data_IF_903518960622
#
_entry.id   IF_903518960622
#
_cell.length_a   1.000
_cell.length_b   1.000
_cell.length_c   1.000
_cell.angle_alpha   90.00
_cell.angle_beta   90.00
_cell.angle_gamma   90.00
#
_symmetry.space_group_name_H-M   'P 1'
#
loop_
_entity.id
_entity.type
_entity.pdbx_description
1 polymer ?
#
# COMPACT_ATOMS: atom_id res chain seq x y z
N UNK A 1 54.69 68.20 -15.41
CA UNK A 1 54.42 68.40 -13.67
C UNK A 1 53.59 67.37 -13.56
N UNK A 2 53.80 66.22 -13.31
CA UNK A 2 52.98 65.08 -13.08
C UNK A 2 52.40 64.42 -11.67
N UNK A 3 51.06 64.88 -11.78
CA UNK A 3 49.90 64.94 -10.17
C UNK A 3 49.85 63.26 -10.05
N UNK A 4 50.34 62.72 -9.09
CA UNK A 4 50.24 61.64 -8.56
C UNK A 4 48.81 61.26 -7.81
N UNK A 5 47.83 59.83 -8.14
CA UNK A 5 46.62 59.46 -7.41
C UNK A 5 47.34 58.25 -6.93
N UNK A 6 47.00 58.93 -5.23
CA UNK A 6 46.99 57.52 -4.51
C UNK A 6 45.77 56.52 -4.22
N UNK A 7 45.99 55.23 -4.18
CA UNK A 7 44.81 54.51 -3.89
C UNK A 7 44.86 54.34 -2.73
N UNK A 8 42.84 54.53 -2.41
CA UNK A 8 42.31 54.35 -1.36
C UNK A 8 41.68 53.15 -0.57
N UNK A 9 42.00 52.95 0.38
CA UNK A 9 41.30 51.01 -0.04
C UNK A 9 40.35 50.62 0.39
N UNK A 10 39.74 49.44 0.55
CA UNK A 10 38.74 48.65 0.48
C UNK A 10 38.70 48.86 2.41
N UNK A 11 37.82 49.15 3.45
CA UNK A 11 37.37 48.53 4.48
C UNK A 11 36.13 49.65 5.02
N UNK A 12 34.98 48.65 5.49
CA UNK A 12 34.20 49.15 6.29
C UNK A 12 32.66 49.26 5.61
N UNK A 13 31.54 48.20 5.90
CA UNK A 13 30.08 48.63 5.63
C UNK A 13 29.76 48.01 4.70
N UNK A 14 29.20 46.66 4.79
CA UNK A 14 27.94 46.56 5.33
C UNK A 14 27.94 45.06 5.74
N UNK A 15 27.54 44.99 7.50
CA UNK A 15 27.20 43.60 7.54
C UNK A 15 25.59 43.95 8.18
N UNK A 16 24.44 43.54 7.98
CA UNK A 16 22.95 43.05 7.69
C UNK A 16 22.21 42.13 7.52
N UNK A 17 22.00 41.36 8.53
CA UNK A 17 20.97 40.37 8.31
C UNK A 17 20.68 39.53 7.22
N UNK A 18 21.36 37.87 7.64
CA UNK A 18 21.24 37.38 6.88
C UNK A 18 20.69 36.10 7.82
N UNK A 19 19.20 36.37 8.02
CA UNK A 19 18.40 35.21 9.11
C UNK A 19 17.68 34.52 8.03
N UNK A 20 18.05 32.79 8.28
CA UNK A 20 17.78 31.67 7.53
C UNK A 20 16.65 31.48 9.20
N UNK A 21 15.64 32.04 8.40
CA UNK A 21 14.40 30.64 9.15
C UNK A 21 14.60 29.54 8.61
N UNK A 22 15.52 28.26 9.91
CA UNK A 22 14.76 27.10 9.79
C UNK A 22 13.71 26.62 10.12
N UNK A 23 12.65 26.88 9.27
CA UNK A 23 11.34 26.03 9.19
C UNK A 23 11.67 24.79 9.55
N UNK A 24 11.90 24.53 11.11
CA UNK A 24 11.95 22.82 11.62
C UNK A 24 10.15 22.28 11.31
N UNK A 25 10.59 21.30 10.20
CA UNK A 25 9.25 20.63 9.79
C UNK A 25 9.45 19.83 11.12
N UNK A 26 8.65 20.22 11.89
CA UNK A 26 7.95 18.77 12.53
C UNK A 26 7.71 17.81 11.99
N UNK A 27 7.99 16.34 11.97
CA UNK A 27 7.27 15.37 11.24
C UNK A 27 5.71 15.37 11.19
N UNK A 28 4.99 15.88 10.84
CA UNK A 28 3.32 15.30 10.98
C UNK A 28 3.20 13.69 11.62
N UNK A 29 2.71 13.61 12.68
CA UNK A 29 2.85 12.47 13.12
C UNK A 29 1.32 11.98 12.34
N UNK A 30 1.70 11.28 11.50
CA UNK A 30 0.77 10.13 10.78
C UNK A 30 0.16 9.83 11.85
N UNK A 31 -1.33 10.27 11.90
CA UNK A 31 -1.88 9.73 12.97
C UNK A 31 -2.43 8.39 12.80
N UNK A 32 -2.35 7.33 13.58
CA UNK A 32 -2.59 6.00 13.12
C UNK A 32 -4.06 5.76 12.78
N UNK A 33 -4.52 5.69 11.87
CA UNK A 33 -6.07 5.91 11.10
C UNK A 33 -6.58 4.87 11.95
N UNK A 34 -7.30 4.75 13.09
CA UNK A 34 -7.65 3.49 13.82
C UNK A 34 -9.01 4.45 14.23
N UNK A 35 -10.21 3.90 14.51
CA UNK A 35 -11.34 4.02 15.02
C UNK A 35 -11.74 2.65 16.06
N UNK A 36 -12.48 3.39 17.64
CA UNK A 36 -12.42 2.57 18.75
C UNK A 36 -13.36 2.71 19.27
N UNK A 37 -14.59 1.97 19.83
CA UNK A 37 -15.60 1.52 20.92
C UNK A 37 -15.16 1.12 21.91
N UNK A 38 -15.27 0.76 23.34
CA UNK A 38 -14.90 0.12 24.33
C UNK A 38 -14.62 -1.26 23.68
N UNK A 39 -15.12 -1.91 22.62
CA UNK A 39 -15.57 -3.52 22.27
C UNK A 39 -14.84 -4.01 20.72
N UNK A 40 -14.75 -2.52 20.17
CA UNK A 40 -14.17 -3.10 18.60
C UNK A 40 -13.39 -2.30 18.39
N UNK A 41 -12.85 -2.11 17.38
CA UNK A 41 -12.27 -1.32 17.06
C UNK A 41 -11.65 -1.41 15.19
N UNK A 42 -11.19 -0.44 14.56
CA UNK A 42 -11.20 -0.63 13.16
C UNK A 42 -9.89 0.19 12.44
N UNK A 43 -8.74 -0.29 11.86
CA UNK A 43 -7.74 0.26 11.47
C UNK A 43 -7.74 0.35 10.01
N UNK A 44 -7.76 0.88 9.50
CA UNK A 44 -7.67 1.77 7.63
C UNK A 44 -6.96 2.60 6.91
N UNK A 45 -6.93 2.08 5.77
CA UNK A 45 -6.84 3.17 4.72
C UNK A 45 -8.03 3.91 4.20
N UNK A 46 -8.53 5.16 4.86
CA UNK A 46 -9.47 6.09 3.45
C UNK A 46 -9.37 5.54 2.39
N UNK A 47 -10.45 5.14 1.85
CA UNK A 47 -10.64 4.80 0.17
C UNK A 47 -10.98 5.66 -0.46
N UNK A 48 -11.01 7.18 -0.41
CA UNK A 48 -10.92 8.36 -0.68
C UNK A 48 -9.51 8.84 -1.36
N UNK A 49 -8.70 8.13 -0.21
CA UNK A 49 -7.08 8.48 -0.44
C UNK A 49 -6.36 7.34 -1.35
N UNK A 50 -6.58 5.97 -0.84
CA UNK A 50 -5.95 4.99 -2.04
C UNK A 50 -6.62 4.85 -3.34
N UNK A 51 -5.62 4.90 -4.18
CA UNK A 51 -5.93 5.56 -5.64
C UNK A 51 -6.09 3.67 -5.93
N UNK A 52 -7.60 3.33 -6.51
CA UNK A 52 -8.18 2.16 -7.01
C UNK A 52 -7.56 1.77 -8.76
N UNK A 53 -7.05 0.58 -9.00
CA UNK A 53 -6.49 0.42 -10.15
C UNK A 53 -7.61 -0.79 -10.94
N UNK A 54 -8.27 -0.31 -11.68
CA UNK A 54 -8.68 -1.97 -12.58
C UNK A 54 -8.57 -2.44 -13.55
N UNK A 55 -8.59 -4.19 -13.52
CA UNK A 55 -7.68 -4.76 -14.30
C UNK A 55 -8.47 -4.36 -15.94
N UNK A 56 -7.83 -4.66 -16.62
CA UNK A 56 -8.49 -4.80 -18.50
C UNK A 56 -9.13 -6.16 -18.62
N UNK A 57 -10.28 -6.08 -19.14
CA UNK A 57 -11.02 -7.12 -19.04
C UNK A 57 -10.92 -7.22 -20.69
N UNK A 58 -10.78 -8.91 -20.83
CA UNK A 58 -10.65 -10.06 -20.15
C UNK A 58 -9.46 -10.43 -19.63
N UNK A 59 -8.73 -9.76 -19.10
CA UNK A 59 -7.50 -9.89 -18.01
C UNK A 59 -7.32 -10.44 -17.18
N UNK A 60 -6.49 -11.61 -16.34
CA UNK A 60 -6.50 -12.03 -15.27
C UNK A 60 -4.83 -11.41 -14.56
N UNK A 61 -5.04 -10.07 -14.57
CA UNK A 61 -4.11 -9.26 -14.16
C UNK A 61 -4.31 -8.88 -12.91
N UNK A 62 -5.44 -9.28 -11.85
CA UNK A 62 -5.74 -8.96 -10.60
C UNK A 62 -4.32 -8.70 -9.69
N UNK A 63 -3.66 -9.39 -10.30
CA UNK A 63 -2.09 -9.66 -9.17
C UNK A 63 -1.47 -8.13 -9.44
N UNK A 64 -1.29 -8.32 -10.94
CA UNK A 64 -0.97 -7.09 -11.48
C UNK A 64 -0.81 -5.61 -10.94
N UNK A 65 -2.42 -5.57 -10.67
CA UNK A 65 -3.69 -4.36 -10.49
C UNK A 65 -3.10 -4.04 -9.21
N UNK A 66 -3.34 -5.37 -8.52
CA UNK A 66 -2.62 -5.60 -7.08
C UNK A 66 -1.36 -4.66 -6.36
N UNK A 67 -0.95 -5.12 -7.15
CA UNK A 67 1.18 -4.63 -6.73
C UNK A 67 0.93 -3.20 -7.14
N UNK A 68 0.37 -3.06 -8.21
CA UNK A 68 0.98 -1.51 -8.99
C UNK A 68 -0.09 -0.50 -7.89
N UNK A 69 -1.35 -0.54 -7.19
CA UNK A 69 -2.02 -0.25 -6.21
C UNK A 69 -0.90 0.09 -4.91
N UNK A 70 -0.53 -1.07 -4.69
CA UNK A 70 0.27 -0.70 -3.59
C UNK A 70 1.92 -0.21 -3.78
N UNK A 71 2.41 -0.10 -4.61
CA UNK A 71 3.63 0.59 -5.05
C UNK A 71 3.11 2.21 -5.55
N UNK A 72 2.08 2.55 -6.08
CA UNK A 72 1.56 3.83 -6.26
C UNK A 72 1.20 4.39 -5.02
N UNK A 73 0.62 3.73 -4.32
CA UNK A 73 0.89 4.28 -2.54
C UNK A 73 1.59 4.53 -1.92
N UNK A 74 2.98 3.92 -2.29
CA UNK A 74 4.22 4.20 -1.72
C UNK A 74 5.19 4.84 -2.36
N UNK A 75 4.32 5.71 -3.41
CA UNK A 75 5.08 6.57 -4.35
C UNK A 75 5.96 6.20 -5.51
N UNK A 76 6.25 4.41 -5.61
CA UNK A 76 6.71 4.17 -6.80
C UNK A 76 5.81 3.64 -7.50
N UNK A 77 5.69 4.91 -8.72
CA UNK A 77 4.42 4.77 -9.43
C UNK A 77 4.56 3.72 -10.19
N UNK A 78 4.40 2.57 -11.00
CA UNK A 78 3.85 2.08 -11.44
C UNK A 78 2.43 1.43 -12.58
N UNK A 79 2.33 1.80 -14.07
CA UNK A 79 0.97 0.52 -14.00
C UNK A 79 1.23 -0.85 -14.65
N UNK A 80 -0.31 -1.41 -14.14
CA UNK A 80 0.09 -3.09 -14.44
C UNK A 80 0.55 -3.52 -15.44
N UNK A 81 0.61 -3.20 -16.46
CA UNK A 81 0.86 -3.54 -17.90
C UNK A 81 3.05 -3.63 -17.54
N UNK A 82 3.25 -2.72 -16.59
CA UNK A 82 4.63 -2.67 -16.28
C UNK A 82 5.22 -3.75 -15.41
N UNK A 83 4.32 -3.87 -14.33
CA UNK A 83 4.28 -5.17 -13.32
C UNK A 83 4.03 -6.38 -14.15
N UNK A 84 3.29 -6.86 -14.94
CA UNK A 84 3.11 -8.01 -15.82
C UNK A 84 4.44 -8.11 -17.16
N UNK A 85 4.92 -7.20 -17.65
CA UNK A 85 6.37 -7.19 -18.18
C UNK A 85 7.35 -7.55 -17.47
N UNK A 86 7.76 -6.51 -16.40
CA UNK A 86 8.68 -6.89 -15.52
C UNK A 86 8.69 -8.21 -14.79
N UNK A 87 7.78 -8.75 -14.58
CA UNK A 87 7.51 -10.71 -14.39
C UNK A 87 7.60 -11.75 -15.62
N UNK A 88 7.25 -11.49 -16.33
CA UNK A 88 7.64 -12.63 -18.10
C UNK A 88 8.14 -11.80 -18.20
N UNK A 89 9.39 -10.46 -18.71
CA UNK A 89 9.75 -10.34 -20.15
C UNK A 89 8.86 -9.58 -21.22
N UNK A 90 7.68 -9.69 -21.52
CA UNK A 90 6.28 -9.95 -22.37
C UNK A 90 5.05 -8.89 -21.75
N UNK A 91 4.46 -8.44 -22.66
CA UNK A 91 2.87 -8.56 -22.18
C UNK A 91 1.87 -9.65 -22.53
N UNK A 92 2.05 -10.78 -21.32
CA UNK A 92 1.06 -11.43 -21.19
C UNK A 92 -0.27 -11.79 -20.34
N UNK A 93 -1.26 -12.39 -20.81
CA UNK A 93 -2.32 -12.64 -20.49
C UNK A 93 -2.24 -13.82 -19.55
N UNK A 94 -1.56 -14.17 -18.50
CA UNK A 94 -1.10 -15.40 -17.95
C UNK A 94 -1.55 -14.92 -16.46
N UNK A 95 -2.49 -16.24 -15.60
CA UNK A 95 -2.58 -15.78 -14.41
C UNK A 95 -1.54 -16.33 -13.85
N UNK A 96 -1.24 -16.14 -12.38
CA UNK A 96 0.15 -15.87 -11.87
C UNK A 96 -0.06 -17.66 -10.69
N UNK A 97 -0.06 -18.62 -10.74
CA UNK A 97 -0.23 -19.62 -9.83
C UNK A 97 0.76 -18.92 -8.27
N UNK A 98 0.14 -19.25 -7.05
CA UNK A 98 0.51 -19.24 -5.74
C UNK A 98 2.17 -18.95 -5.53
N UNK A 99 3.22 -19.88 -6.23
CA UNK A 99 3.90 -19.16 -5.91
C UNK A 99 4.57 -17.95 -6.92
N UNK A 100 4.57 -18.02 -7.86
CA UNK A 100 4.68 -17.00 -9.17
C UNK A 100 4.18 -15.37 -8.38
N UNK A 101 2.99 -15.59 -7.82
CA UNK A 101 2.45 -14.54 -6.75
C UNK A 101 3.12 -14.02 -5.73
N UNK A 102 3.62 -15.22 -4.84
CA UNK A 102 4.68 -14.75 -3.64
C UNK A 102 5.97 -14.18 -4.12
N UNK A 103 6.98 -14.56 -5.76
CA UNK A 103 7.76 -14.24 -6.29
C UNK A 103 7.88 -12.60 -6.76
N UNK A 104 6.44 -12.60 -7.25
CA UNK A 104 6.21 -11.28 -7.74
C UNK A 104 6.23 -10.16 -6.36
N UNK A 105 6.01 -10.57 -5.00
CA UNK A 105 6.08 -9.55 -4.29
C UNK A 105 6.83 -9.85 -3.23
N UNK A 106 8.24 -10.50 -3.65
CA UNK A 106 9.57 -10.36 -3.41
C UNK A 106 10.55 -10.22 -4.00
N UNK A 107 10.58 -9.03 -5.24
CA UNK A 107 11.82 -8.65 -5.99
C UNK A 107 11.96 -7.97 -5.88
N UNK A 108 12.75 -7.10 -7.24
CA UNK A 108 12.97 -5.80 -7.70
C UNK A 108 12.13 -5.69 -8.50
N UNK A 109 11.88 -4.20 -8.40
CA UNK A 109 11.50 -3.55 -9.82
C UNK A 109 12.09 -2.36 -10.18
N UNK A 110 11.84 -1.76 -11.58
CA UNK A 110 11.63 -0.35 -11.87
C UNK A 110 10.03 0.63 -11.98
N UNK A 111 10.47 1.67 -11.50
CA UNK A 111 9.13 2.86 -11.35
C UNK A 111 9.25 3.06 -12.58
N UNK A 112 7.77 3.82 -13.15
CA UNK A 112 7.64 4.85 -14.10
C UNK A 112 8.54 5.75 -14.39
N UNK A 113 9.30 6.32 -13.40
CA UNK A 113 10.52 7.33 -13.28
C UNK A 113 11.79 7.14 -13.59
N UNK A 114 11.86 5.65 -13.22
CA UNK A 114 13.21 4.90 -14.00
C UNK A 114 13.88 4.70 -12.57
N UNK A 115 13.58 4.82 -11.12
CA UNK A 115 14.31 4.46 -10.15
C UNK A 115 13.93 2.64 -9.64
N UNK A 116 14.85 2.34 -9.60
CA UNK A 116 14.78 0.68 -8.64
C UNK A 116 14.42 0.92 -7.34
N UNK A 117 13.74 0.06 -7.06
CA UNK A 117 12.96 -0.53 -5.37
C UNK A 117 12.97 -1.93 -5.37
N UNK A 118 12.77 -2.38 -4.31
CA UNK A 118 12.66 -3.67 -3.82
C UNK A 118 11.24 -3.74 -3.02
N UNK A 119 10.30 -4.86 -3.25
CA UNK A 119 9.18 -5.27 -2.71
C UNK A 119 10.19 -6.12 -2.02
N UNK A 120 9.70 -6.43 -0.67
CA UNK A 120 9.58 -7.81 0.31
C UNK A 120 8.65 -7.88 1.49
N UNK A 121 8.16 -9.41 1.88
CA UNK A 121 6.97 -9.05 2.11
C UNK A 121 7.01 -10.50 3.51
N UNK A 122 6.26 -10.11 4.34
CA UNK A 122 6.22 -11.13 5.58
C UNK A 122 4.83 -11.59 5.15
N UNK A 123 4.79 -13.50 4.99
CA UNK A 123 3.74 -13.84 4.72
C UNK A 123 2.67 -14.96 5.79
N UNK A 124 2.07 -14.33 5.31
CA UNK A 124 1.02 -15.80 6.38
C UNK A 124 0.16 -16.45 5.46
N UNK A 125 0.33 -17.57 5.11
CA UNK A 125 -0.22 -19.20 4.83
C UNK A 125 -0.44 -20.10 5.10
N UNK A 126 -1.48 -20.49 5.64
CA UNK A 126 -1.55 -21.91 6.08
C UNK A 126 -0.89 -23.10 4.99
N UNK A 127 -1.53 -22.73 3.84
CA UNK A 127 -1.13 -24.07 2.69
C UNK A 127 0.64 -24.07 2.95
N UNK A 128 1.43 -23.12 2.88
CA UNK A 128 2.78 -23.26 2.76
C UNK A 128 3.33 -23.46 3.92
N UNK A 129 2.60 -23.16 5.22
CA UNK A 129 2.67 -23.33 6.83
C UNK A 129 3.94 -22.14 7.21
N UNK A 130 3.78 -21.30 6.43
CA UNK A 130 4.39 -19.27 7.04
C UNK A 130 3.37 -18.91 7.65
N UNK A 131 3.68 -18.52 8.77
CA UNK A 131 3.27 -17.88 10.29
C UNK A 131 3.30 -15.78 10.52
N UNK A 132 4.70 -15.52 9.58
CA UNK A 132 5.21 -14.57 9.67
C UNK A 132 4.89 -13.41 9.80
N UNK A 133 3.31 -13.52 9.80
CA UNK A 133 2.48 -12.20 9.85
C UNK A 133 1.25 -13.11 10.61
N UNK A 134 0.24 -12.75 11.51
CA UNK A 134 -0.57 -12.71 12.03
C UNK A 134 -1.57 -11.65 12.75
N UNK A 135 -2.89 -11.41 13.30
CA UNK A 135 -3.97 -10.77 12.77
C UNK A 135 -3.61 -9.38 13.49
N UNK A 136 -2.98 -9.52 14.73
CA UNK A 136 -1.95 -8.26 15.15
C UNK A 136 -1.13 -7.72 14.24
N UNK A 137 -0.05 -8.37 13.57
CA UNK A 137 0.99 -8.20 12.53
C UNK A 137 0.35 -7.00 12.01
N UNK A 138 -0.91 -7.34 10.95
CA UNK A 138 -1.76 -7.52 9.77
C UNK A 138 -2.59 -5.57 10.53
N UNK A 139 -3.29 -5.78 11.85
CA UNK A 139 -3.93 -4.50 12.32
C UNK A 139 -2.48 -3.20 12.82
N UNK A 140 -1.45 -3.77 12.79
CA UNK A 140 -0.06 -2.94 13.07
C UNK A 140 0.56 -2.37 11.71
N UNK A 141 0.29 -3.08 10.48
CA UNK A 141 0.49 -2.79 9.52
C UNK A 141 -0.42 -1.13 8.56
N UNK A 142 -1.58 -1.59 9.41
CA UNK A 142 -2.78 -1.02 8.81
C UNK A 142 -2.94 0.32 9.48
N UNK A 143 -2.25 0.22 11.00
CA UNK A 143 -2.02 1.61 11.90
C UNK A 143 -1.46 2.53 11.30
N UNK A 144 -0.49 1.67 10.64
CA UNK A 144 0.77 2.63 9.93
C UNK A 144 0.27 2.70 8.86
N UNK A 145 -0.79 2.49 8.09
CA UNK A 145 -1.41 3.07 6.57
C UNK A 145 -0.53 2.59 5.51
N UNK A 146 -0.16 1.27 5.65
CA UNK A 146 0.58 0.29 5.00
C UNK A 146 -0.74 -0.85 4.44
N UNK A 147 -0.71 -0.81 3.19
CA UNK A 147 -1.60 -1.70 2.70
C UNK A 147 -1.08 -3.11 2.64
N UNK A 148 -2.09 -4.07 2.53
CA UNK A 148 -1.45 -5.26 2.56
C UNK A 148 -2.02 -5.90 0.72
N UNK A 149 -1.51 -7.71 0.52
CA UNK A 149 -1.86 -7.92 0.07
C UNK A 149 -2.73 -8.82 0.54
N UNK A 150 -3.70 -9.45 -0.04
CA UNK A 150 -4.54 -10.42 0.53
C UNK A 150 -5.15 -11.33 -1.14
N UNK A 151 -4.79 -12.87 -0.56
CA UNK A 151 -5.30 -13.43 -1.99
C UNK A 151 -6.12 -15.23 -1.54
N UNK A 152 -6.81 -15.33 -2.71
CA UNK A 152 -8.19 -16.10 -2.03
C UNK A 152 -7.22 -17.37 -3.41
N UNK A 153 -8.39 -17.83 -3.32
CA UNK A 153 -8.39 -19.26 -4.47
C UNK A 153 -7.98 -18.93 -6.15
N UNK A 154 -8.78 -17.76 -6.18
CA UNK A 154 -9.24 -16.87 -7.48
C UNK A 154 -8.53 -15.33 -7.88
N UNK A 155 -8.22 -15.09 -6.81
CA UNK A 155 -8.27 -13.39 -7.41
C UNK A 155 -6.94 -12.95 -5.85
N UNK A 156 -6.18 -11.59 -6.51
CA UNK A 156 -5.14 -11.11 -5.21
C UNK A 156 -6.28 -9.61 -5.55
N UNK A 157 -5.99 -9.12 -4.21
CA UNK A 157 -6.53 -7.59 -3.70
C UNK A 157 -5.91 -6.83 -2.99
N UNK A 158 -6.27 -5.68 -2.73
CA UNK A 158 -5.01 -4.82 -1.49
C UNK A 158 -6.18 -4.95 -0.39
N UNK A 159 -5.62 -5.30 0.37
CA UNK A 159 -6.47 -5.09 2.02
C UNK A 159 -5.96 -3.86 2.10
N UNK A 160 -7.17 -3.04 2.96
CA UNK A 160 -6.84 -1.59 3.15
C UNK A 160 -7.27 -1.36 4.65
N UNK A 161 -8.17 -2.33 4.81
CA UNK A 161 -8.40 -2.20 6.42
C UNK A 161 -9.02 -3.18 6.83
N UNK A 162 -9.20 -3.59 7.88
CA UNK A 162 -10.16 -4.78 8.83
C UNK A 162 -11.09 -3.62 9.93
N UNK A 163 -12.03 -4.48 10.47
CA UNK A 163 -12.33 -4.38 12.21
C UNK A 163 -11.79 -5.69 13.11
N UNK A 164 -12.12 -5.67 14.28
CA UNK A 164 -11.52 -6.23 15.16
C UNK A 164 -11.44 -6.04 16.62
N UNK A 165 -11.96 -7.17 16.99
CA UNK A 165 -12.03 -7.57 18.96
C UNK A 165 -11.09 -6.54 19.51
N UNK A 166 -11.17 -5.69 20.46
CA UNK A 166 -10.19 -5.08 20.92
C UNK A 166 -9.15 -5.61 21.85
N UNK A 167 -9.98 -6.39 22.49
CA UNK A 167 -9.91 -7.60 23.76
C UNK A 167 -8.32 -8.96 23.10
N UNK A 168 -8.46 -9.22 22.00
CA UNK A 168 -8.03 -10.30 21.47
C UNK A 168 -7.27 -10.26 20.29
N UNK A 169 -8.03 -8.84 19.49
CA UNK A 169 -7.34 -8.90 17.85
C UNK A 169 -8.17 -9.81 16.91
N UNK A 170 -8.35 -10.48 17.03
CA UNK A 170 -9.41 -11.41 16.08
C UNK A 170 -9.60 -10.46 15.41
N UNK A 171 -10.33 -10.49 13.56
CA UNK A 171 -10.45 -9.62 12.72
C UNK A 171 -11.91 -11.34 12.37
N UNK A 172 -13.08 -9.68 12.31
CA UNK A 172 -13.93 -10.19 11.83
C UNK A 172 -14.19 -9.35 10.78
N UNK A 173 -13.73 -8.65 10.29
CA UNK A 173 -14.50 -7.86 8.84
C UNK A 173 -13.00 -7.38 8.23
N UNK A 174 -12.98 -7.47 6.94
CA UNK A 174 -12.02 -6.78 6.14
C UNK A 174 -12.19 -6.31 5.01
N UNK A 175 -11.64 -5.51 4.39
CA UNK A 175 -12.38 -4.43 3.32
C UNK A 175 -11.18 -4.02 2.39
N UNK A 176 -11.38 -4.36 0.77
CA UNK A 176 -10.23 -4.42 -0.20
C UNK A 176 -10.42 -3.52 -0.90
N UNK A 177 -9.29 -2.68 -1.59
CA UNK A 177 -9.60 -2.75 -3.24
C UNK A 177 -9.42 -3.63 -4.32
N UNK A 178 -10.21 -3.91 -5.07
CA UNK A 178 -10.65 -4.98 -5.36
C UNK A 178 -10.86 -4.77 -7.50
N UNK A 179 -9.26 -5.26 -7.83
CA UNK A 179 -9.54 -4.87 -9.75
C UNK A 179 -10.15 -5.16 -10.36
N UNK A 180 -11.11 -6.48 -9.85
CA UNK A 180 -12.59 -6.89 -10.36
C UNK A 180 -13.63 -6.06 -10.57
N UNK A 181 -13.90 -5.37 -9.68
CA UNK A 181 -14.74 -4.97 -9.04
C UNK A 181 -15.01 -3.51 -9.88
N UNK A 182 -15.83 -2.90 -10.26
CA UNK A 182 -16.19 -1.46 -10.92
C UNK A 182 -17.66 -0.81 -10.09
N UNK A 183 -17.80 0.31 -9.88
CA UNK A 183 -18.87 0.70 -10.30
C UNK A 183 -19.27 1.19 -8.41
N UNK A 184 -19.93 1.83 -7.57
CA UNK A 184 -20.33 1.89 -6.28
C UNK A 184 -20.75 1.44 -5.54
N UNK A 185 -19.82 0.64 -4.18
CA UNK A 185 -20.37 -0.18 -3.30
C UNK A 185 -21.54 -0.23 -2.83
N UNK A 186 -22.20 -1.29 -3.13
CA UNK A 186 -23.79 -1.13 -3.15
C UNK A 186 -23.77 -1.91 -1.32
N UNK A 187 -22.89 -2.29 -0.92
CA UNK A 187 -23.15 -3.12 0.69
C UNK A 187 -22.41 -1.92 1.28
N UNK A 188 -22.59 -0.62 2.06
CA UNK A 188 -21.72 -0.03 2.68
C UNK A 188 -22.31 -0.29 4.53
N UNK A 189 -21.48 -0.27 5.31
CA UNK A 189 -21.59 -0.68 6.83
C UNK A 189 -22.17 0.51 7.29
N UNK A 190 -23.03 0.15 8.24
CA UNK A 190 -24.22 0.94 8.77
C UNK A 190 -23.24 1.98 9.47
N UNK A 191 -22.97 3.20 9.22
CA UNK A 191 -22.34 4.14 10.25
C UNK A 191 -20.66 4.74 9.67
N UNK A 192 -20.43 3.80 8.80
CA UNK A 192 -19.16 4.38 7.79
C UNK A 192 -19.60 5.00 6.69
N UNK A 193 -18.97 6.11 6.19
CA UNK A 193 -18.72 6.52 5.35
C UNK A 193 -18.97 5.37 4.04
N UNK A 194 -19.84 5.35 2.76
CA UNK A 194 -19.87 4.89 2.09
C UNK A 194 -18.44 4.45 0.93
N UNK A 195 -17.94 3.03 0.91
CA UNK A 195 -16.72 2.91 0.47
C UNK A 195 -16.45 3.67 -0.63
N UNK A 196 -15.79 4.12 -2.00
CA UNK A 196 -15.39 4.60 -2.95
C UNK A 196 -15.63 3.77 -3.77
N UNK A 197 -15.70 4.08 -5.29
CA UNK A 197 -15.44 2.70 -6.30
C UNK A 197 -14.54 1.78 -6.22
N UNK A 198 -14.82 0.48 -6.71
CA UNK A 198 -13.57 -0.29 -6.78
C UNK A 198 -13.76 -0.97 -5.27
N UNK A 199 -13.62 -0.49 -4.31
CA UNK A 199 -13.85 -1.28 -2.58
C UNK A 199 -14.85 -2.64 -2.54
N UNK A 200 -14.15 -3.24 -1.67
CA UNK A 200 -15.69 -4.04 -0.92
C UNK A 200 -15.20 -4.49 -0.05
N UNK A 201 -16.25 -4.97 1.14
CA UNK A 201 -16.07 -6.05 1.87
C UNK A 201 -15.29 -7.30 1.42
N UNK A 202 -14.43 -8.24 2.10
CA UNK A 202 -13.79 -9.34 1.86
C UNK A 202 -15.42 -10.34 2.80
N UNK A 203 -16.01 -11.72 1.27
CA UNK A 203 -16.88 -12.45 2.17
C UNK A 203 -16.30 -13.48 3.40
N UNK A 204 -16.75 -14.18 4.46
CA UNK A 204 -16.62 -14.66 5.51
C UNK A 204 -16.08 -15.70 4.95
N UNK A 205 -15.98 -16.29 3.48
CA UNK A 205 -15.19 -17.41 2.72
C UNK A 205 -13.91 -16.95 2.49
N UNK A 206 -13.64 -15.44 2.18
CA UNK A 206 -12.66 -14.76 1.32
C UNK A 206 -11.32 -14.87 2.42
N UNK A 207 -12.23 -14.97 4.45
CA UNK A 207 -11.32 -14.43 5.35
C UNK A 207 -11.22 -15.53 6.12
N UNK A 208 -11.74 -17.22 5.79
CA UNK A 208 -11.52 -18.15 6.34
C UNK A 208 -10.38 -19.12 5.12
N UNK A 209 -9.56 -19.13 6.14
CA UNK A 209 -8.30 -20.11 5.03
C UNK A 209 -8.69 -21.89 4.36
N UNK A 210 -8.45 -21.82 2.95
CA UNK A 210 -8.59 -22.52 1.95
C UNK A 210 -8.68 -23.94 2.99
N UNK A 211 -7.33 -24.63 3.17
CA UNK A 211 -7.72 -25.68 4.36
C UNK A 211 -8.53 -26.09 5.66
N UNK A 212 -9.54 -25.00 5.89
CA UNK A 212 -10.56 -24.35 6.61
C UNK A 212 -12.20 -24.66 6.15
N UNK A 213 -11.84 -24.59 4.50
CA UNK A 213 -13.29 -25.00 3.94
C UNK A 213 -13.49 -23.53 3.50
N UNK A 214 -12.60 -22.59 3.42
CA UNK A 214 -13.03 -21.54 3.11
C UNK A 214 -11.92 -21.22 1.32
N UNK A 215 -11.53 -19.57 1.46
CA UNK A 215 -10.91 -19.40 0.35
C UNK A 215 -9.50 -19.02 0.55
N UNK A 216 -9.43 -18.37 1.90
CA UNK A 216 -8.25 -17.22 1.60
C UNK A 216 -6.55 -18.18 1.70
N UNK A 217 -5.92 -17.60 0.84
CA UNK A 217 -4.46 -18.27 0.49
C UNK A 217 -3.69 -17.86 1.40
N UNK A 218 -3.47 -16.32 1.13
CA UNK A 218 -2.22 -15.68 2.03
C UNK A 218 -2.97 -14.71 2.36
N UNK A 219 -2.17 -13.87 3.06
CA UNK A 219 -1.81 -12.60 3.72
C UNK A 219 -0.76 -11.89 3.62
N UNK A 220 -0.38 -11.25 3.13
CA UNK A 220 1.36 -11.00 2.88
C UNK A 220 1.31 -9.33 3.22
N UNK A 221 2.05 -8.93 4.19
CA UNK A 221 2.72 -7.34 4.52
C UNK A 221 3.56 -7.18 3.56
N UNK A 222 3.73 -5.66 2.69
CA UNK A 222 4.72 -5.60 1.64
C UNK A 222 5.80 -4.53 1.90
N UNK A 223 6.49 -4.01 2.52
CA UNK A 223 7.86 -3.14 2.67
C UNK A 223 8.41 -3.07 1.35
N UNK A 224 8.26 -1.26 0.79
CA UNK A 224 9.12 -1.26 -0.38
C UNK A 224 10.08 -0.52 -0.02
N UNK A 225 10.89 -1.01 -0.54
CA UNK A 225 12.56 -0.60 -0.08
C UNK A 225 13.26 -0.23 -0.98
#
# INVERSE_FOLDING_TARGET
MVLSTQIATRRELIRMAGGIAAATMMPTRVLSEESCTSVQCSAYIPSGQFGHIQQPLPSVWCWAATIAMICNWHGCRMDQSSVVRQCFGAYVNAPADPFTLIDSINRSYIDDAGRSFTLSSRVWSVLHGVTNLNNLGIIGELKQRKPLVVCNTSHMMALVGVSYLRVNGEIYEAWVADPAVYGPVTHGIPGIQPLASGFRYLMPAEMTPAPAGGALMFVAAVDVV
#
